data_IF_217593185979
#
_entry.id   IF_217593185979
#
_cell.length_a   1.000
_cell.length_b   1.000
_cell.length_c   1.000
_cell.angle_alpha   90.00
_cell.angle_beta   90.00
_cell.angle_gamma   90.00
#
_symmetry.space_group_name_H-M   'P 1'
#
loop_
_entity.id
_entity.type
_entity.pdbx_description
1 polymer ?
#
# COMPACT_ATOMS: atom_id res chain seq x y z
N UNK A 1 -15.01 12.90 1.75
CA UNK A 1 -15.08 11.39 2.22
C UNK A 1 -14.50 10.53 1.04
N UNK A 2 -13.61 9.84 2.29
CA UNK A 2 -12.77 8.65 1.55
C UNK A 2 -14.04 7.76 0.58
N UNK A 3 -13.61 7.00 -0.49
CA UNK A 3 -14.21 6.34 -1.49
C UNK A 3 -14.95 4.92 -0.26
N UNK A 4 -16.24 4.80 0.04
CA UNK A 4 -16.93 3.96 0.40
C UNK A 4 -16.57 2.85 -0.03
N UNK A 5 -15.77 1.77 0.85
CA UNK A 5 -15.21 0.38 0.18
C UNK A 5 -16.40 -0.62 0.66
N UNK A 6 -17.14 -0.42 1.48
CA UNK A 6 -18.59 -0.97 1.95
C UNK A 6 -19.92 -1.17 0.36
N UNK A 7 -19.52 -0.20 -0.67
CA UNK A 7 -19.99 -0.31 -1.70
C UNK A 7 -19.90 -1.29 -3.28
N UNK A 8 -20.26 -2.09 -3.46
CA UNK A 8 -19.56 -3.23 -3.83
C UNK A 8 -19.62 -2.78 -5.43
N UNK A 9 -20.36 -1.38 -6.16
CA UNK A 9 -19.94 -1.09 -7.31
C UNK A 9 -18.70 -0.36 -7.45
N UNK A 10 -17.93 0.08 -6.09
CA UNK A 10 -16.81 0.78 -5.73
C UNK A 10 -15.60 0.01 -5.82
N UNK A 11 -15.77 -1.27 -5.63
CA UNK A 11 -15.20 -2.40 -5.28
C UNK A 11 -14.89 -3.01 -6.57
N UNK A 12 -16.01 -3.68 -8.11
CA UNK A 12 -15.59 -4.12 -8.58
C UNK A 12 -15.20 -3.34 -9.67
N UNK A 13 -15.26 -1.88 -9.65
CA UNK A 13 -14.74 -1.45 -10.99
C UNK A 13 -13.08 -0.32 -10.34
N UNK A 14 -12.69 -0.67 -9.27
CA UNK A 14 -11.63 -0.54 -8.65
C UNK A 14 -10.54 -0.60 -9.52
N UNK A 15 -9.93 -2.23 -9.62
CA UNK A 15 -8.78 -2.09 -10.66
C UNK A 15 -8.63 -1.16 -11.96
N UNK A 16 -9.53 -1.11 -12.43
CA UNK A 16 -9.93 -0.09 -13.79
C UNK A 16 -9.45 1.02 -13.40
N UNK A 17 -10.21 1.60 -12.39
CA UNK A 17 -10.05 2.95 -12.42
C UNK A 17 -8.69 2.65 -11.59
N UNK A 18 -8.10 2.41 -10.77
CA UNK A 18 -7.05 2.86 -10.12
C UNK A 18 -5.75 3.00 -10.67
N UNK A 19 -5.65 2.05 -12.05
CA UNK A 19 -4.62 2.27 -13.03
C UNK A 19 -4.56 3.74 -13.88
N UNK A 20 -5.59 3.96 -13.84
CA UNK A 20 -5.95 5.63 -13.94
C UNK A 20 -5.45 6.68 -13.10
N UNK A 21 -5.78 6.29 -12.09
CA UNK A 21 -5.74 7.32 -10.82
C UNK A 21 -4.49 7.29 -10.38
N UNK A 22 -3.62 6.42 -10.80
CA UNK A 22 -2.04 6.26 -9.91
C UNK A 22 -0.93 6.43 -10.75
N UNK A 23 -0.47 7.53 -11.30
CA UNK A 23 0.42 7.39 -12.09
C UNK A 23 1.54 5.90 -12.08
N UNK A 24 2.11 5.59 -13.48
CA UNK A 24 2.69 4.66 -12.78
C UNK A 24 2.23 3.39 -11.98
N UNK A 25 1.28 3.06 -11.75
CA UNK A 25 0.58 1.94 -10.72
C UNK A 25 1.22 0.14 -11.33
N UNK A 26 1.75 -0.25 -12.66
CA UNK A 26 2.21 -1.38 -12.62
C UNK A 26 3.66 -1.11 -12.22
N UNK A 27 4.44 -0.02 -13.02
CA UNK A 27 6.08 0.08 -12.41
C UNK A 27 6.11 0.25 -11.12
N UNK A 28 5.23 0.61 -10.23
CA UNK A 28 4.96 0.44 -8.70
C UNK A 28 5.11 -1.05 -8.24
N UNK A 29 4.55 -2.02 -8.51
CA UNK A 29 4.32 -3.39 -8.48
C UNK A 29 5.84 -4.46 -9.03
N UNK A 30 6.52 -3.60 -10.16
CA UNK A 30 7.49 -4.26 -10.65
C UNK A 30 8.60 -3.66 -9.56
N UNK A 31 8.70 -2.61 -9.38
CA UNK A 31 9.76 -2.29 -8.40
C UNK A 31 9.90 -2.84 -6.52
N UNK A 32 8.66 -3.10 -6.02
CA UNK A 32 8.47 -3.97 -5.30
C UNK A 32 8.88 -5.31 -5.55
N UNK A 33 8.06 -6.43 -6.65
CA UNK A 33 8.90 -7.49 -7.29
C UNK A 33 10.38 -7.66 -6.99
N UNK A 34 10.96 -6.26 -7.32
CA UNK A 34 12.28 -6.73 -7.91
C UNK A 34 13.04 -6.75 -6.42
N UNK A 35 12.83 -5.07 -5.24
CA UNK A 35 12.89 -5.36 -4.38
C UNK A 35 12.99 -6.72 -3.74
N UNK A 36 11.79 -6.90 -3.27
CA UNK A 36 11.49 -8.48 -2.38
C UNK A 36 12.15 -9.76 -2.76
N UNK A 37 12.36 -9.58 -4.55
CA UNK A 37 13.34 -10.92 -5.07
C UNK A 37 14.72 -10.70 -4.27
N UNK A 38 15.32 -9.41 -4.11
CA UNK A 38 17.10 -9.12 -3.73
C UNK A 38 16.94 -9.23 -1.83
N UNK A 39 15.82 -8.68 -1.45
CA UNK A 39 16.18 -9.02 -0.17
C UNK A 39 15.56 -10.25 0.54
N UNK A 40 14.72 -10.87 0.01
CA UNK A 40 14.09 -12.05 0.68
C UNK A 40 14.67 -13.36 0.36
N UNK A 41 14.52 -14.56 0.83
CA UNK A 41 14.99 -15.94 0.90
C UNK A 41 13.52 -16.71 0.18
N UNK A 42 13.87 -17.78 -0.15
CA UNK A 42 12.99 -18.62 -1.31
C UNK A 42 11.77 -18.81 -0.32
N UNK A 43 11.60 -18.80 0.87
CA UNK A 43 10.34 -19.22 1.78
C UNK A 43 10.16 -17.81 2.80
N UNK A 44 10.42 -16.50 2.02
CA UNK A 44 9.51 -15.76 3.06
C UNK A 44 8.49 -15.58 3.78
N UNK A 45 7.66 -14.88 4.53
CA UNK A 45 6.56 -14.86 5.25
C UNK A 45 5.99 -13.15 4.95
N UNK A 46 5.19 -12.55 4.60
CA UNK A 46 5.18 -11.56 3.98
C UNK A 46 4.10 -10.80 4.47
N UNK A 47 4.04 -9.90 5.42
CA UNK A 47 2.40 -8.89 6.03
C UNK A 47 1.87 -8.09 4.84
N UNK A 48 0.64 -7.98 4.32
CA UNK A 48 0.05 -7.20 3.45
C UNK A 48 -0.49 -6.25 4.40
N UNK A 49 -0.65 -5.19 4.75
CA UNK A 49 -1.10 -3.83 5.92
C UNK A 49 -2.21 -3.30 4.77
N UNK A 50 -3.22 -3.59 4.49
CA UNK A 50 -4.49 -3.16 3.70
C UNK A 50 -4.17 -3.75 2.00
N UNK A 51 -4.83 -4.70 1.68
CA UNK A 51 -4.26 -5.85 0.87
C UNK A 51 -5.44 -5.61 -0.32
N UNK A 52 -6.83 -4.72 -0.21
CA UNK A 52 -7.37 -4.26 -1.12
C UNK A 52 -8.10 -5.42 -1.96
N UNK A 53 -8.00 -5.60 -3.21
CA UNK A 53 -8.70 -5.92 -4.37
C UNK A 53 -7.80 -7.50 -4.16
N UNK A 54 -6.34 -7.78 -3.53
CA UNK A 54 -5.99 -8.54 -3.79
C UNK A 54 -4.54 -8.36 -4.80
N UNK A 55 -4.58 -7.68 -5.63
CA UNK A 55 -3.65 -7.72 -7.15
C UNK A 55 -2.68 -7.84 -7.05
N UNK A 56 -1.97 -7.31 -5.89
CA UNK A 56 -0.29 -7.48 -5.76
C UNK A 56 -0.35 -8.95 -4.59
N UNK A 57 -1.44 -9.49 -3.97
CA UNK A 57 -0.64 -10.37 -3.44
C UNK A 57 -0.97 -11.45 -4.35
N UNK A 58 -1.93 -11.50 -4.97
CA UNK A 58 -2.15 -12.82 -6.17
C UNK A 58 -0.67 -12.25 -7.65
N UNK A 59 -0.66 -11.61 -7.64
CA UNK A 59 0.87 -11.87 -8.29
C UNK A 59 2.10 -12.12 -7.66
N UNK A 60 1.98 -11.80 -6.24
CA UNK A 60 3.27 -12.21 -5.51
C UNK A 60 3.21 -13.74 -5.42
N UNK A 61 1.95 -14.21 -4.91
CA UNK A 61 1.68 -15.23 -4.40
C UNK A 61 2.02 -16.50 -5.44
N UNK A 62 1.57 -15.90 -7.02
CA UNK A 62 2.23 -16.93 -8.25
C UNK A 62 3.28 -16.97 -8.61
N UNK A 63 4.35 -15.55 -8.53
CA UNK A 63 5.99 -15.70 -8.82
C UNK A 63 6.39 -16.04 -8.07
N UNK A 64 5.86 -16.20 -6.55
CA UNK A 64 6.73 -16.58 -5.31
C UNK A 64 6.12 -17.95 -4.39
N UNK A 65 5.92 -18.71 -5.38
CA UNK A 65 5.13 -20.03 -5.34
C UNK A 65 5.02 -21.02 -3.25
N UNK A 66 6.55 -20.60 -2.37
CA UNK A 66 7.29 -21.15 -1.48
C UNK A 66 6.48 -19.93 -0.67
N UNK A 67 6.52 -18.82 -0.78
CA UNK A 67 6.08 -17.91 0.24
C UNK A 67 4.65 -17.73 0.94
N UNK A 68 4.74 -17.42 2.22
CA UNK A 68 3.60 -17.43 2.86
C UNK A 68 2.89 -15.90 3.26
N UNK A 69 2.17 -15.69 3.13
CA UNK A 69 1.59 -14.21 3.00
C UNK A 69 0.41 -14.44 4.12
N UNK A 70 0.39 -12.91 4.83
CA UNK A 70 -0.98 -12.67 5.84
C UNK A 70 -1.15 -11.32 5.46
N UNK A 71 -2.46 -11.45 4.98
CA UNK A 71 -3.15 -10.31 3.87
C UNK A 71 -4.46 -9.50 5.39
N UNK A 72 -4.47 -8.33 5.60
CA UNK A 72 -4.92 -7.56 6.35
C UNK A 72 -5.66 -6.52 5.70
N UNK A 73 -6.95 -6.20 5.91
CA UNK A 73 -7.80 -4.89 5.50
C UNK A 73 -8.90 -5.01 6.64
N UNK A 74 -9.53 -3.70 6.50
CA UNK A 74 -10.82 -3.41 7.47
C UNK A 74 -11.84 -3.80 6.50
N UNK A 75 -11.65 -3.45 5.05
CA UNK A 75 -12.96 -3.79 4.66
C UNK A 75 -13.30 -5.29 4.36
N UNK A 76 -14.40 -5.97 5.24
CA UNK A 76 -14.58 -7.10 4.68
C UNK A 76 -14.65 -7.43 3.10
N UNK A 77 -15.58 -6.37 2.37
CA UNK A 77 -15.33 -6.66 0.99
C UNK A 77 -14.47 -6.72 0.06
N UNK A 78 -13.75 -5.42 0.84
CA UNK A 78 -12.13 -5.69 0.14
C UNK A 78 -11.22 -7.29 0.10
N UNK A 79 -11.57 -7.77 1.36
CA UNK A 79 -10.70 -9.07 1.83
C UNK A 79 -11.91 -10.16 0.92
N UNK A 80 -12.95 -9.85 0.65
CA UNK A 80 -13.54 -11.39 -0.35
C UNK A 80 -13.48 -11.06 -1.76
N UNK A 81 -13.04 -9.92 -2.42
CA UNK A 81 -13.07 -9.81 -3.46
C UNK A 81 -11.37 -10.39 -3.76
N UNK A 82 -10.51 -9.93 -2.74
CA UNK A 82 -9.07 -10.83 -2.58
C UNK A 82 -8.64 -12.35 -2.49
N UNK A 83 -9.52 -12.63 -2.10
CA UNK A 83 -10.03 -14.02 -1.93
C UNK A 83 -10.49 -15.07 -2.86
N UNK A 84 -11.17 -14.22 -3.45
CA UNK A 84 -11.57 -14.43 -4.68
C UNK A 84 -10.99 -14.66 -5.92
N UNK A 85 -9.93 -13.67 -5.85
CA UNK A 85 -8.96 -13.48 -6.71
C UNK A 85 -7.98 -14.49 -6.71
N UNK A 86 -7.40 -14.81 -5.46
CA UNK A 86 -6.44 -15.32 -5.10
C UNK A 86 -7.33 -17.25 -5.42
N UNK A 87 -8.46 -17.25 -5.25
CA UNK A 87 -8.39 -18.56 -5.41
C UNK A 87 -8.90 -19.10 -6.67
N UNK A 88 -9.28 -17.86 -7.59
CA UNK A 88 -8.80 -18.42 -8.80
C UNK A 88 -7.42 -18.89 -9.60
N UNK A 89 -6.30 -19.00 -8.92
CA UNK A 89 -5.60 -18.99 -9.30
C UNK A 89 -4.55 -19.69 -8.51
N UNK A 90 -5.38 -20.35 -8.02
CA UNK A 90 -4.61 -21.53 -6.68
C UNK A 90 -3.75 -20.90 -5.54
N UNK A 91 -3.90 -19.70 -5.03
CA UNK A 91 -2.67 -19.15 -4.47
C UNK A 91 -3.17 -19.40 -2.88
N UNK A 92 -4.19 -19.72 -2.48
CA UNK A 92 -4.97 -19.71 -1.15
C UNK A 92 -4.25 -20.03 -0.30
N UNK A 93 -4.14 -21.29 -0.36
CA UNK A 93 -3.43 -22.48 0.59
C UNK A 93 -2.09 -21.92 1.04
N UNK A 94 -1.74 -20.74 1.21
CA UNK A 94 -0.41 -20.01 1.45
C UNK A 94 -0.86 -18.48 2.08
N UNK A 95 -1.94 -18.06 1.87
CA UNK A 95 -2.38 -16.89 2.48
C UNK A 95 -3.17 -16.69 3.20
N UNK A 96 -3.20 -16.02 4.76
CA UNK A 96 -3.85 -16.13 5.93
C UNK A 96 -4.63 -14.84 5.29
N UNK A 97 -6.24 -14.61 4.91
CA UNK A 97 -7.03 -13.19 5.36
C UNK A 97 -7.39 -13.45 6.78
N UNK A 98 -7.30 -11.84 7.05
CA UNK A 98 -7.75 -11.44 8.14
C UNK A 98 -8.55 -9.87 8.37
N UNK A 99 -9.43 -10.13 8.51
CA UNK A 99 -10.30 -8.61 8.48
C UNK A 99 -10.20 -7.88 9.51
N UNK A 100 -9.51 -7.29 9.44
CA UNK A 100 -8.91 -6.34 10.84
C UNK A 100 -8.34 -5.00 10.54
N UNK A 101 -8.17 -3.65 10.97
CA UNK A 101 -7.16 -3.00 11.38
C UNK A 101 -5.62 -3.32 11.38
N UNK A 102 -4.77 -2.53 11.26
CA UNK A 102 -3.68 -2.69 11.51
C UNK A 102 -3.01 -3.17 12.82
N UNK A 103 -3.69 -3.01 13.98
CA UNK A 103 -3.51 -2.81 15.01
C UNK A 103 -3.87 -4.18 15.57
N UNK A 104 -4.31 -5.62 14.75
CA UNK A 104 -4.10 -6.89 14.73
C UNK A 104 -2.22 -7.48 14.88
N UNK A 105 -1.57 -6.81 13.84
CA UNK A 105 0.00 -7.02 14.01
C UNK A 105 0.41 -7.26 15.60
N UNK A 106 0.06 -6.50 16.57
CA UNK A 106 0.82 -6.69 17.66
C UNK A 106 0.70 -8.14 18.27
N UNK A 107 -0.57 -9.01 18.04
CA UNK A 107 -0.16 -10.36 18.22
C UNK A 107 0.57 -11.33 17.25
N UNK A 108 1.55 -10.55 16.15
CA UNK A 108 2.42 -11.09 15.66
C UNK A 108 3.64 -10.42 15.67
N UNK A 109 4.28 -10.17 16.88
CA UNK A 109 5.43 -10.21 16.74
C UNK A 109 6.97 -10.62 16.30
N UNK A 110 8.10 -10.04 15.99
CA UNK A 110 8.79 -10.12 15.18
C UNK A 110 8.77 -11.60 14.17
N UNK A 111 7.26 -12.15 13.56
CA UNK A 111 6.68 -13.02 12.60
C UNK A 111 7.12 -12.70 11.33
N UNK A 112 7.15 -11.39 10.64
CA UNK A 112 7.15 -10.90 9.48
C UNK A 112 8.88 -11.06 8.44
N UNK A 113 9.19 -11.32 7.60
CA UNK A 113 10.43 -11.26 6.47
C UNK A 113 10.18 -9.66 5.72
N UNK A 114 8.86 -9.53 5.57
CA UNK A 114 8.56 -8.06 4.86
C UNK A 114 7.16 -7.94 5.09
N UNK A 115 6.78 -6.56 4.69
CA UNK A 115 5.45 -6.15 5.11
C UNK A 115 5.51 -5.29 4.36
N UNK A 116 4.20 -4.79 3.69
CA UNK A 116 3.77 -4.09 2.46
C UNK A 116 2.80 -3.68 2.79
N UNK A 117 2.67 -2.00 2.43
CA UNK A 117 1.98 -1.09 2.33
C UNK A 117 1.46 0.12 1.73
N UNK A 118 1.01 -0.77 0.60
CA UNK A 118 1.06 0.28 -0.40
C UNK A 118 -0.90 0.54 -0.92
N UNK A 119 -0.47 2.06 -1.20
CA UNK A 119 -1.63 2.84 -0.91
C UNK A 119 -3.04 2.84 0.03
N UNK A 120 -2.11 3.33 1.67
CA UNK A 120 -2.51 2.61 2.86
C UNK A 120 -2.48 3.85 3.60
N UNK A 121 -1.14 4.15 4.15
CA UNK A 121 -0.67 5.02 5.24
C UNK A 121 -1.33 6.80 4.86
N UNK A 122 -1.89 7.20 3.63
CA UNK A 122 -2.30 8.04 3.57
C UNK A 122 -3.85 8.08 3.85
N UNK A 123 -4.50 7.13 4.01
CA UNK A 123 -5.47 7.13 4.67
C UNK A 123 -5.80 7.00 6.53
N UNK A 124 -4.78 6.97 6.71
CA UNK A 124 -4.28 6.56 8.58
C UNK A 124 -4.35 8.16 9.17
N UNK A 125 -5.35 8.60 10.34
CA UNK A 125 -5.68 9.69 10.98
C UNK A 125 -3.70 10.17 11.50
N UNK A 126 -3.51 11.39 11.18
CA UNK A 126 -2.63 12.45 11.57
C UNK A 126 -1.70 11.99 13.32
N UNK A 127 -2.88 11.49 14.04
CA UNK A 127 -2.45 10.66 15.38
C UNK A 127 -1.77 9.34 15.35
N UNK A 128 -2.08 8.74 14.47
CA UNK A 128 -2.34 7.14 14.41
C UNK A 128 -1.11 6.88 13.58
N UNK A 129 -0.90 7.25 12.86
CA UNK A 129 0.42 7.48 12.17
C UNK A 129 2.04 6.78 13.01
N UNK A 130 2.01 7.29 13.87
CA UNK A 130 3.28 6.82 14.27
C UNK A 130 2.71 5.17 14.82
N UNK A 131 1.91 5.43 15.82
CA UNK A 131 1.43 3.71 15.87
C UNK A 131 1.40 2.80 14.86
N UNK A 132 0.42 3.10 13.57
CA UNK A 132 0.37 2.53 12.10
C UNK A 132 2.05 1.49 12.14
N UNK A 133 3.17 2.95 12.18
CA UNK A 133 4.82 2.41 11.29
C UNK A 133 5.29 1.32 12.93
N UNK A 134 4.81 2.06 14.08
CA UNK A 134 5.37 0.88 15.03
C UNK A 134 4.81 -0.56 15.19
N UNK A 135 3.43 -0.45 14.90
CA UNK A 135 2.58 -2.03 14.89
C UNK A 135 3.13 -2.88 13.75
N UNK A 136 3.34 -2.17 12.75
CA UNK A 136 4.49 -3.07 11.32
C UNK A 136 5.65 -3.20 11.93
N UNK A 137 6.88 -2.23 12.14
CA UNK A 137 7.89 -2.42 12.53
C UNK A 137 7.94 -3.48 13.73
N UNK A 138 7.08 -3.19 14.81
CA UNK A 138 7.09 -4.70 15.91
C UNK A 138 6.99 -6.05 15.23
N UNK A 139 5.90 -6.36 13.85
CA UNK A 139 5.63 -7.36 13.49
C UNK A 139 7.02 -8.07 12.66
N UNK A 140 7.86 -7.14 12.08
CA UNK A 140 9.19 -7.55 10.94
C UNK A 140 9.92 -8.40 12.15
N UNK A 141 10.55 -9.23 11.60
CA UNK A 141 12.08 -9.58 12.26
C UNK A 141 12.96 -8.95 12.31
N UNK A 142 14.24 -9.05 12.93
CA UNK A 142 15.39 -8.40 13.00
C UNK A 142 15.67 -8.36 11.00
N UNK A 143 16.32 -7.63 10.75
CA UNK A 143 16.35 -7.52 9.17
C UNK A 143 15.66 -6.81 8.30
N UNK A 144 14.56 -7.39 8.74
CA UNK A 144 13.16 -7.30 7.97
C UNK A 144 12.82 -5.78 7.20
N UNK A 145 12.13 -5.92 6.21
CA UNK A 145 11.63 -4.74 5.48
C UNK A 145 10.31 -4.28 5.58
N UNK A 146 10.61 -2.70 5.26
CA UNK A 146 8.78 -2.43 4.76
C UNK A 146 8.97 -1.86 3.50
N UNK A 147 8.01 -2.27 2.62
CA UNK A 147 7.99 -1.40 1.51
C UNK A 147 6.52 -0.09 1.65
N UNK A 148 6.68 0.69 1.64
CA UNK A 148 5.63 2.00 1.47
C UNK A 148 5.40 2.30 0.36
N UNK A 149 4.09 2.46 -0.25
CA UNK A 149 3.70 3.37 -1.19
C UNK A 149 2.53 4.53 -0.96
N UNK A 150 2.86 5.64 -1.18
CA UNK A 150 2.04 6.20 -0.67
C UNK A 150 1.78 8.01 -1.26
N UNK A 151 0.67 8.58 -1.19
CA UNK A 151 0.55 10.30 -1.64
C UNK A 151 1.00 11.05 0.20
N UNK A 152 1.98 11.89 -1.01
CA UNK A 152 2.49 12.91 0.17
C UNK A 152 1.53 14.62 -0.46
N UNK A 153 1.92 15.43 0.66
CA UNK A 153 1.53 16.34 0.83
C UNK A 153 2.27 17.16 -0.58
N UNK A 154 1.20 18.02 -1.02
CA UNK A 154 1.64 19.10 -2.44
C UNK A 154 1.59 19.96 -1.81
N UNK A 155 2.60 21.20 -2.53
CA UNK A 155 3.20 22.25 -2.10
C UNK A 155 2.42 23.19 -2.78
N UNK A 156 1.91 23.28 -4.16
CA UNK A 156 1.34 24.51 -4.72
C UNK A 156 0.32 23.58 -5.60
N UNK A 157 -0.34 24.86 -6.20
CA UNK A 157 -1.62 24.65 -7.13
C UNK A 157 -0.73 24.43 -8.43
N UNK A 158 0.55 24.94 -9.12
CA UNK A 158 0.83 24.05 -10.20
C UNK A 158 1.25 22.57 -10.20
N UNK A 159 1.81 22.01 -8.81
CA UNK A 159 1.91 20.81 -9.06
C UNK A 159 0.75 19.96 -8.94
N UNK A 160 -0.50 20.68 -8.08
CA UNK A 160 -1.98 20.16 -8.79
C UNK A 160 -2.23 19.61 -9.77
N UNK A 161 -2.02 20.74 -10.92
CA UNK A 161 -2.35 21.41 -12.54
C UNK A 161 -1.67 20.20 -13.24
N UNK A 162 -0.51 19.54 -12.66
CA UNK A 162 0.76 18.96 -13.40
C UNK A 162 0.16 17.40 -13.16
N UNK A 163 -0.53 17.13 -11.93
CA UNK A 163 -1.22 15.95 -11.66
C UNK A 163 -2.30 15.85 -12.56
N UNK A 164 -3.22 16.68 -12.39
CA UNK A 164 -4.23 16.78 -13.12
C UNK A 164 -4.39 16.32 -14.81
N UNK A 165 -3.08 17.33 -15.04
CA UNK A 165 -2.59 16.61 -17.22
C UNK A 165 -2.22 14.97 -16.78
N UNK A 166 -1.19 15.02 -16.18
CA UNK A 166 -0.73 13.48 -16.67
C UNK A 166 -2.30 12.82 -16.26
N UNK A 167 -2.89 12.52 -15.28
CA UNK A 167 -3.97 11.27 -14.83
C UNK A 167 -4.85 11.66 -16.23
N UNK A 168 -5.06 12.93 -16.41
CA UNK A 168 -5.80 12.42 -17.95
C UNK A 168 -5.19 12.29 -19.18
N UNK A 169 -3.71 12.05 -19.18
CA UNK A 169 -2.89 11.72 -20.51
C UNK A 169 -3.27 10.19 -19.66
N UNK A 170 -3.61 9.50 -19.04
CA UNK A 170 -3.47 8.45 -18.78
C UNK A 170 -4.94 7.41 -18.85
N UNK A 171 -5.87 8.92 -18.50
CA UNK A 171 -7.51 8.33 -19.25
C UNK A 171 -8.41 8.88 -18.24
N UNK A 172 -8.26 9.52 -16.82
CA UNK A 172 -8.64 9.89 -16.34
C UNK A 172 -9.64 11.22 -17.24
N UNK A 173 -11.09 11.70 -17.25
CA UNK A 173 -11.66 12.64 -17.71
C UNK A 173 -11.67 14.17 -16.90
N UNK A 174 -11.53 14.72 -17.09
CA UNK A 174 -11.78 16.11 -16.71
C UNK A 174 -12.02 16.71 -15.68
N UNK A 175 -13.61 16.21 -15.41
CA UNK A 175 -14.21 16.21 -14.00
C UNK A 175 -13.84 15.12 -13.12
N UNK A 176 -13.38 14.07 -13.53
CA UNK A 176 -12.71 12.46 -12.95
C UNK A 176 -11.36 13.42 -11.94
N UNK A 177 -10.55 14.05 -12.92
CA UNK A 177 -9.27 15.02 -12.30
C UNK A 177 -9.36 16.10 -11.49
N UNK A 178 -10.34 17.06 -11.48
CA UNK A 178 -11.22 17.69 -10.50
C UNK A 178 -11.20 16.79 -9.10
N UNK A 179 -12.27 15.78 -9.28
CA UNK A 179 -12.76 15.27 -8.47
C UNK A 179 -11.19 14.44 -7.22
N UNK A 180 -10.93 13.96 -8.21
CA UNK A 180 -9.31 13.41 -7.73
C UNK A 180 -8.53 14.46 -6.87
N UNK A 181 -8.59 15.84 -7.03
CA UNK A 181 -8.00 16.79 -6.69
C UNK A 181 -7.94 17.17 -5.45
N UNK A 182 -9.60 17.68 -5.53
CA UNK A 182 -10.11 18.01 -4.03
C UNK A 182 -9.88 16.85 -3.33
N UNK A 183 -9.90 15.53 -3.55
CA UNK A 183 -10.21 14.49 -2.65
C UNK A 183 -8.79 14.54 -2.17
N UNK A 184 -7.50 14.53 -2.54
CA UNK A 184 -6.41 15.29 -1.64
C UNK A 184 -6.22 15.53 -0.55
N UNK A 185 -7.49 16.89 -0.63
CA UNK A 185 -7.78 17.39 0.59
C UNK A 185 -8.53 16.95 1.17
N UNK A 186 -9.53 16.58 0.92
CA UNK A 186 -11.20 16.28 1.58
C UNK A 186 -10.97 14.51 2.18
N UNK A 187 -10.15 13.71 1.98
CA UNK A 187 -10.32 12.33 2.39
C UNK A 187 -8.88 11.46 2.84
N UNK A 188 -8.01 12.44 2.82
CA UNK A 188 -6.87 12.17 3.18
C UNK A 188 -5.54 12.45 3.99
N UNK A 189 -4.98 12.31 5.01
CA UNK A 189 -3.93 12.96 5.99
C UNK A 189 -2.75 12.73 5.76
N UNK A 190 -2.25 13.85 4.41
CA UNK A 190 -1.39 13.86 3.58
C UNK A 190 -0.48 14.26 5.12
N UNK A 191 1.42 14.07 4.74
CA UNK A 191 2.30 14.31 5.41
C UNK A 191 3.43 14.55 4.41
N UNK A 192 4.25 15.66 4.65
CA UNK A 192 5.72 15.78 4.05
C UNK A 192 6.38 14.09 3.73
N UNK A 193 7.50 14.28 3.24
CA UNK A 193 8.48 12.92 2.74
C UNK A 193 9.27 13.46 3.99
N UNK A 194 9.80 14.26 4.19
CA UNK A 194 10.49 14.62 5.92
C UNK A 194 9.91 13.96 7.30
N UNK A 195 8.51 14.07 7.43
CA UNK A 195 7.83 13.76 8.37
C UNK A 195 7.50 12.05 8.24
N UNK A 196 7.49 11.86 6.82
CA UNK A 196 7.24 10.13 6.60
C UNK A 196 8.70 9.42 7.15
N UNK A 197 9.67 9.91 6.77
CA UNK A 197 11.12 9.45 7.10
C UNK A 197 11.48 9.80 8.48
N UNK A 198 10.69 10.59 9.44
CA UNK A 198 11.01 10.68 10.63
C UNK A 198 10.23 9.79 11.26
N UNK A 199 9.02 9.78 11.30
CA UNK A 199 8.01 8.47 11.20
C UNK A 199 8.46 6.93 11.00
N UNK A 200 9.34 6.55 9.93
CA UNK A 200 9.95 5.31 9.82
C UNK A 200 11.07 5.17 11.10
N UNK A 201 11.84 6.35 11.37
CA UNK A 201 12.90 6.00 11.94
C UNK A 201 12.48 5.75 13.53
N UNK A 202 11.44 6.59 14.00
CA UNK A 202 10.59 6.85 15.41
C UNK A 202 9.56 5.43 15.54
N UNK A 203 9.33 4.82 14.60
CA UNK A 203 8.61 3.47 14.69
C UNK A 203 10.24 1.95 14.93
N UNK A 204 11.15 2.36 14.47
CA UNK A 204 11.98 1.33 15.23
C UNK A 204 13.46 0.81 13.93
N UNK A 205 12.54 1.55 12.61
CA UNK A 205 13.45 1.44 11.26
C UNK A 205 14.99 1.67 11.51
N UNK A 206 16.09 1.45 11.10
CA UNK A 206 17.83 1.70 10.99
C UNK A 206 17.51 2.91 9.82
N UNK A 207 16.79 2.52 8.96
CA UNK A 207 17.43 3.72 8.08
C UNK A 207 15.49 3.68 6.85
N UNK A 208 15.42 4.59 6.07
CA UNK A 208 14.35 4.45 5.38
C UNK A 208 14.83 5.40 4.23
N UNK A 209 14.72 4.67 2.72
CA UNK A 209 15.08 5.48 1.59
C UNK A 209 13.72 5.73 0.77
N UNK A 210 13.96 6.56 -0.31
CA UNK A 210 13.23 6.47 -1.60
C UNK A 210 13.43 5.86 -2.57
N UNK A 211 12.86 4.79 -3.24
CA UNK A 211 13.06 3.96 -4.25
C UNK A 211 12.47 4.34 -5.28
N UNK A 212 11.45 5.04 -5.41
CA UNK A 212 10.72 5.56 -6.75
C UNK A 212 9.83 6.96 -5.95
N UNK A 213 9.58 7.85 -7.03
CA UNK A 213 8.37 9.05 -7.01
C UNK A 213 8.07 9.26 -7.90
N UNK A 214 6.97 9.82 -8.27
CA UNK A 214 6.03 10.20 -9.55
C UNK A 214 5.62 11.30 -9.15
N UNK A 215 5.49 12.77 -9.36
CA UNK A 215 4.69 13.76 -8.58
C UNK A 215 5.03 13.44 -7.40
N UNK A 216 3.93 13.94 -6.59
CA UNK A 216 3.47 13.56 -5.31
C UNK A 216 3.13 11.99 -4.29
N UNK A 217 3.25 10.96 -6.00
CA UNK A 217 3.55 9.63 -5.15
C UNK A 217 4.96 8.98 -4.64
N UNK A 218 4.94 8.65 -3.39
CA UNK A 218 6.34 8.03 -3.01
C UNK A 218 6.45 6.78 -2.62
N UNK A 219 7.42 5.96 -3.26
CA UNK A 219 7.83 4.64 -3.04
C UNK A 219 9.02 4.79 -1.95
N UNK A 220 8.83 4.05 -0.51
CA UNK A 220 9.90 3.82 0.27
C UNK A 220 9.80 2.90 0.57
N UNK A 221 11.48 2.17 0.66
CA UNK A 221 12.30 1.19 1.92
C UNK A 221 12.84 1.28 3.04
N UNK A 222 11.90 0.83 4.16
CA UNK A 222 12.35 1.08 5.61
C UNK A 222 13.39 -0.12 5.85
N UNK A 223 14.34 -0.45 6.54
CA UNK A 223 14.86 -1.52 6.91
C UNK A 223 14.94 -1.37 8.57
N UNK A 224 14.72 -2.71 9.46
CA UNK A 224 14.51 -2.75 10.59
C UNK A 224 15.96 -3.29 11.13
#
# INVERSE_FOLDING_TARGET
>A
MAKDFSNQKVVDGYDDHIRKLIPGYELIHQNVHAILKQYLSENAHIVVVGCGTGYELQYLSETFPQWKFTAIDPSLNMIEKAKALCNQHNAQHKIEFIHADNQILKQYPDKFDAALSILVSHFVDFQSKAQFFSDIAQSLKNQGILLSYDLMKIHDQNEINILKNLVQEIGLTIQQSENMAQRLVDDFYLISTEELQELFIKAGFSSAKSFMQVLNYYGWIAKK
#
